data_IF_258765168236
#
_entry.id   IF_258765168236
#
_cell.length_a   1.000
_cell.length_b   1.000
_cell.length_c   1.000
_cell.angle_alpha   90.00
_cell.angle_beta   90.00
_cell.angle_gamma   90.00
#
_symmetry.space_group_name_H-M   'P 1'
#
loop_
_entity.id
_entity.type
_entity.pdbx_description
1 polymer ?
#
# COMPACT_ATOMS: atom_id res chain seq x y z
N UNK A 1 -26.97 -1.39 -67.78
CA UNK A 1 -26.14 -1.14 -66.88
C UNK A 1 -26.53 0.47 -66.52
N UNK A 2 -26.52 0.55 -65.25
CA UNK A 2 -25.16 0.93 -64.05
C UNK A 2 -26.27 0.66 -62.75
N UNK A 3 -25.70 -0.08 -61.82
CA UNK A 3 -25.90 -0.26 -60.07
C UNK A 3 -25.16 0.82 -60.14
N UNK A 4 -25.47 2.09 -59.51
CA UNK A 4 -23.79 2.52 -58.51
C UNK A 4 -25.11 2.28 -56.79
N UNK A 5 -24.35 1.25 -55.86
CA UNK A 5 -23.63 0.72 -55.21
C UNK A 5 -23.78 2.27 -54.34
N UNK A 6 -23.83 3.43 -53.60
CA UNK A 6 -23.29 3.91 -52.36
C UNK A 6 -22.90 3.27 -51.01
N UNK A 7 -21.47 3.22 -51.48
CA UNK A 7 -20.79 2.44 -50.06
C UNK A 7 -21.09 3.35 -48.88
N UNK A 8 -21.65 3.56 -48.11
CA UNK A 8 -21.74 4.35 -47.15
C UNK A 8 -20.18 3.67 -46.32
N UNK A 9 -19.55 4.58 -46.19
CA UNK A 9 -17.96 4.38 -45.25
C UNK A 9 -18.56 4.56 -43.65
N UNK A 10 -19.04 3.43 -42.99
CA UNK A 10 -18.94 3.75 -41.49
C UNK A 10 -17.74 3.70 -40.93
N UNK A 11 -17.11 4.63 -41.00
CA UNK A 11 -15.70 4.40 -40.11
C UNK A 11 -16.41 4.64 -38.60
N UNK A 12 -16.00 3.35 -37.86
CA UNK A 12 -16.09 3.62 -36.20
C UNK A 12 -15.15 4.71 -35.42
N UNK A 13 -16.16 5.69 -35.21
CA UNK A 13 -15.27 6.75 -34.30
C UNK A 13 -14.82 5.89 -33.26
N UNK A 14 -13.40 5.00 -32.94
CA UNK A 14 -12.99 4.84 -31.73
C UNK A 14 -12.92 5.98 -30.69
N UNK A 15 -14.10 5.97 -29.75
CA UNK A 15 -13.44 7.28 -28.85
C UNK A 15 -12.09 6.83 -28.22
N UNK A 16 -11.45 7.68 -28.52
CA UNK A 16 -10.11 7.34 -27.61
C UNK A 16 -10.90 7.74 -26.18
N UNK A 17 -11.20 6.89 -25.66
CA UNK A 17 -11.33 7.01 -24.09
C UNK A 17 -10.18 7.37 -23.20
N UNK A 18 -9.88 8.10 -22.61
CA UNK A 18 -8.75 8.83 -21.88
C UNK A 18 -8.56 7.19 -21.08
N UNK A 19 -7.58 6.71 -21.15
CA UNK A 19 -7.03 5.89 -20.30
C UNK A 19 -7.22 6.48 -19.02
N UNK A 20 -7.48 6.25 -17.48
CA UNK A 20 -7.61 6.51 -16.32
C UNK A 20 -6.31 6.77 -15.76
N UNK A 21 -5.77 8.10 -15.93
CA UNK A 21 -4.81 8.29 -15.23
C UNK A 21 -4.57 8.33 -13.93
N UNK A 22 -3.68 6.96 -13.73
CA UNK A 22 -3.30 7.07 -12.41
C UNK A 22 -3.20 8.23 -11.26
N UNK A 23 -4.45 8.66 -10.16
CA UNK A 23 -4.62 9.68 -9.88
C UNK A 23 -3.32 9.79 -8.64
N UNK A 24 -2.26 10.14 -8.61
CA UNK A 24 -1.17 10.28 -7.91
C UNK A 24 -1.40 11.16 -6.90
N UNK A 25 -2.59 11.55 -6.39
CA UNK A 25 -2.93 12.15 -5.16
C UNK A 25 -4.06 11.53 -4.60
N UNK A 26 -4.36 10.29 -5.11
CA UNK A 26 -5.21 9.27 -4.51
C UNK A 26 -4.82 8.45 -3.57
N UNK A 27 -5.59 8.55 -2.35
CA UNK A 27 -5.55 7.65 -0.99
C UNK A 27 -5.58 6.72 -1.49
N UNK A 28 -4.49 5.70 -0.47
CA UNK A 28 -4.70 4.15 -0.97
C UNK A 28 -4.94 3.26 0.44
N UNK A 29 -5.38 2.06 0.42
CA UNK A 29 -5.17 1.08 1.67
C UNK A 29 -3.90 0.34 1.39
N UNK A 30 -3.54 0.25 3.02
CA UNK A 30 -2.19 -1.10 2.99
C UNK A 30 -2.36 -1.41 4.02
N UNK A 31 -1.49 -2.64 4.48
CA UNK A 31 -1.36 -2.94 5.21
C UNK A 31 -0.12 -2.43 6.25
N UNK A 32 -0.47 -2.17 7.30
CA UNK A 32 0.32 -1.59 8.31
C UNK A 32 0.99 -2.84 9.26
N UNK A 33 1.63 -2.97 9.94
CA UNK A 33 1.94 -4.41 10.71
C UNK A 33 3.35 -3.61 11.76
N UNK A 34 2.76 -4.78 12.61
CA UNK A 34 4.09 -4.50 13.83
C UNK A 34 3.75 -5.98 14.90
N UNK A 35 5.06 -5.84 15.79
CA UNK A 35 5.09 -7.45 16.29
C UNK A 35 4.45 -6.45 17.68
N UNK A 36 3.30 -8.17 18.62
CA UNK A 36 2.60 -8.02 19.68
C UNK A 36 2.67 -8.59 20.50
N UNK A 37 2.72 -7.82 21.82
CA UNK A 37 3.24 -9.29 22.98
C UNK A 37 1.34 -9.52 23.82
N UNK A 38 2.12 -10.38 24.49
CA UNK A 38 0.65 -11.00 25.13
C UNK A 38 -0.05 -9.85 26.02
N UNK A 39 0.28 -8.65 26.17
CA UNK A 39 -0.75 -7.43 26.79
C UNK A 39 -1.40 -6.65 25.70
N UNK A 40 -0.95 -7.10 24.42
CA UNK A 40 -1.37 -6.26 22.84
C UNK A 40 -0.74 -5.20 22.87
N UNK A 41 0.11 -4.95 23.23
CA UNK A 41 1.48 -3.81 23.02
C UNK A 41 2.09 -3.93 21.67
N UNK A 42 2.22 -3.46 20.38
CA UNK A 42 3.06 -3.47 19.82
C UNK A 42 4.42 -2.73 19.74
N UNK A 43 5.02 -3.28 18.70
CA UNK A 43 6.31 -2.55 18.67
C UNK A 43 7.12 -2.81 17.49
N UNK A 44 7.98 -1.71 16.37
CA UNK A 44 8.24 -1.59 14.91
C UNK A 44 9.72 -1.39 15.38
N UNK A 45 9.59 -0.65 16.35
CA UNK A 45 11.32 0.37 16.72
C UNK A 45 12.21 0.78 15.35
N UNK A 46 13.22 1.05 15.17
CA UNK A 46 14.36 1.55 14.13
C UNK A 46 14.03 0.46 12.97
N UNK A 47 13.57 -0.93 12.76
CA UNK A 47 13.62 -1.57 11.72
C UNK A 47 12.33 -1.33 10.96
N UNK A 48 11.64 -1.07 11.12
CA UNK A 48 10.82 -0.33 10.20
C UNK A 48 11.20 0.56 9.29
N UNK A 49 11.89 1.84 9.90
CA UNK A 49 12.89 2.68 8.87
C UNK A 49 13.64 1.42 7.58
N UNK A 50 14.38 0.35 8.07
CA UNK A 50 15.34 -0.25 7.72
C UNK A 50 14.30 -0.65 6.33
N UNK A 51 13.46 -1.12 6.57
CA UNK A 51 12.73 -1.95 5.43
C UNK A 51 11.72 -0.78 4.79
N UNK A 52 11.86 0.29 4.37
CA UNK A 52 12.08 1.36 3.99
C UNK A 52 10.27 2.07 4.43
N UNK A 53 9.89 1.67 5.70
CA UNK A 53 8.37 1.41 6.51
C UNK A 53 8.20 2.94 7.09
N UNK A 54 7.52 3.66 7.56
CA UNK A 54 6.93 4.49 8.55
C UNK A 54 6.91 4.20 9.85
N UNK A 55 7.30 4.37 11.14
CA UNK A 55 6.70 4.03 12.05
C UNK A 55 5.92 4.89 12.80
N UNK A 56 4.95 4.68 13.11
CA UNK A 56 3.63 5.69 13.62
C UNK A 56 2.78 5.09 14.90
N UNK A 57 2.71 6.11 15.77
CA UNK A 57 1.95 5.79 17.06
C UNK A 57 0.71 5.50 16.96
N UNK A 58 -0.03 4.59 17.52
CA UNK A 58 -1.13 4.02 17.16
C UNK A 58 -1.85 3.24 18.54
N UNK A 59 -2.93 3.91 19.57
CA UNK A 59 -3.29 2.55 20.20
C UNK A 59 -2.36 2.54 21.45
N UNK A 60 -1.76 3.52 21.66
CA UNK A 60 -0.35 2.69 22.85
C UNK A 60 0.46 2.07 22.69
N UNK A 61 0.60 1.68 21.43
CA UNK A 61 2.06 0.94 20.86
C UNK A 61 2.38 1.68 18.87
N UNK A 62 3.42 1.23 18.38
CA UNK A 62 3.59 1.47 17.14
C UNK A 62 3.24 0.27 16.32
N UNK A 63 2.70 0.89 14.86
CA UNK A 63 2.90 0.05 13.69
C UNK A 63 3.58 0.62 12.13
N UNK A 64 3.90 -0.20 11.96
CA UNK A 64 4.91 0.34 10.72
C UNK A 64 4.24 0.20 9.30
N UNK A 65 3.44 1.19 8.62
CA UNK A 65 3.52 1.65 7.64
C UNK A 65 4.36 1.48 6.32
N UNK A 66 4.02 0.99 4.87
CA UNK A 66 4.95 1.32 3.99
C UNK A 66 5.48 2.87 3.52
N UNK A 67 6.18 3.13 3.75
CA UNK A 67 6.31 4.64 3.05
C UNK A 67 6.48 4.82 1.61
N UNK A 68 6.53 4.17 0.84
CA UNK A 68 6.82 4.22 -0.29
C UNK A 68 5.80 2.57 -1.34
N UNK A 69 6.24 2.48 -2.64
CA UNK A 69 5.36 1.71 -3.42
C UNK A 69 6.27 0.22 -3.09
N UNK A 70 7.46 0.50 -2.95
CA UNK A 70 8.76 -0.41 -2.84
C UNK A 70 8.72 -1.01 -1.59
N UNK A 71 7.78 -0.61 -0.68
CA UNK A 71 7.20 -1.51 0.84
C UNK A 71 6.02 -2.14 0.89
N UNK A 72 5.36 -2.12 0.29
CA UNK A 72 3.82 -2.53 0.46
C UNK A 72 3.70 -4.01 0.91
N UNK A 73 5.08 -4.82 0.92
CA UNK A 73 4.87 -5.86 1.65
C UNK A 73 5.46 -5.77 3.30
N UNK A 74 4.77 -5.38 3.70
CA UNK A 74 4.75 -4.89 5.67
C UNK A 74 4.54 -6.57 5.73
N UNK A 75 3.74 -7.31 5.56
CA UNK A 75 3.32 -8.25 5.98
C UNK A 75 4.34 -9.53 5.75
N UNK A 76 4.85 -9.58 4.70
CA UNK A 76 6.56 -10.43 4.73
C UNK A 76 7.23 -10.55 5.77
N UNK A 77 7.89 -9.12 6.20
CA UNK A 77 8.65 -8.51 6.98
C UNK A 77 8.45 -9.44 8.89
N UNK A 78 6.90 -8.71 8.75
CA UNK A 78 6.73 -8.79 10.15
C UNK A 78 5.78 -10.15 10.51
N UNK A 79 6.82 -11.41 10.32
CA UNK A 79 6.01 -12.24 10.66
C UNK A 79 6.53 -13.26 12.01
N UNK A 80 5.54 -14.04 12.70
CA UNK A 80 5.50 -14.44 13.92
C UNK A 80 6.94 -15.07 14.50
N UNK A 81 7.53 -15.63 13.47
CA UNK A 81 8.78 -16.04 13.80
C UNK A 81 9.66 -14.99 13.79
N UNK A 82 10.11 -13.71 12.60
CA UNK A 82 10.48 -12.59 12.98
C UNK A 82 10.31 -11.59 13.92
N UNK A 83 9.25 -11.66 14.41
CA UNK A 83 8.41 -11.57 15.58
C UNK A 83 9.05 -11.86 17.11
N UNK A 84 8.85 -13.03 17.21
CA UNK A 84 9.68 -14.14 18.30
C UNK A 84 11.27 -13.57 18.28
N UNK A 85 11.92 -14.06 17.56
CA UNK A 85 13.67 -13.61 16.89
C UNK A 85 13.87 -12.29 17.26
N UNK A 86 13.69 -11.47 16.78
CA UNK A 86 13.87 -9.94 16.92
C UNK A 86 13.34 -8.88 18.09
N UNK A 87 12.05 -9.43 18.26
CA UNK A 87 11.60 -8.77 19.66
C UNK A 87 11.19 -9.55 20.92
N UNK A 88 12.22 -10.00 21.48
CA UNK A 88 12.16 -10.26 22.77
C UNK A 88 10.47 -10.47 23.57
N UNK A 89 9.71 -11.53 24.06
CA UNK A 89 8.45 -10.80 24.32
C UNK A 89 7.28 -10.40 23.61
N UNK A 90 7.77 -10.26 22.58
CA UNK A 90 6.25 -10.37 21.35
C UNK A 90 6.78 -11.39 20.57
N UNK A 91 5.95 -11.82 20.57
CA UNK A 91 6.06 -13.46 20.29
C UNK A 91 4.69 -13.30 19.03
N UNK A 92 4.40 -12.36 18.30
CA UNK A 92 3.21 -12.30 17.46
C UNK A 92 3.50 -11.06 16.93
N UNK A 93 1.97 -10.98 15.75
CA UNK A 93 2.41 -10.00 14.42
C UNK A 93 0.75 -9.61 14.44
N UNK A 94 0.58 -8.22 14.30
CA UNK A 94 -0.76 -7.65 13.80
C UNK A 94 -0.53 -7.23 13.11
N UNK A 95 -1.19 -6.83 11.93
CA UNK A 95 -1.26 -6.36 10.62
C UNK A 95 -2.82 -5.51 10.44
N UNK A 96 -2.97 -4.39 10.10
CA UNK A 96 -4.46 -3.54 10.13
C UNK A 96 -3.84 -2.85 8.78
N UNK A 97 -5.70 -2.93 8.11
CA UNK A 97 -5.77 -2.43 7.12
C UNK A 97 -6.04 -0.64 7.51
N UNK A 98 -4.85 0.02 6.76
CA UNK A 98 -4.86 1.06 6.76
C UNK A 98 -4.98 1.91 5.82
N UNK A 99 -5.11 3.54 5.43
CA UNK A 99 -5.38 4.41 4.66
C UNK A 99 -3.54 5.47 4.94
N UNK A 100 -2.58 5.43 3.33
CA UNK A 100 -2.13 6.33 3.23
C UNK A 100 -2.18 7.53 2.26
N UNK A 101 -1.81 8.61 2.02
CA UNK A 101 -1.34 9.68 1.32
C UNK A 101 -0.61 9.85 0.51
N UNK A 102 -0.61 10.35 -0.76
CA UNK A 102 0.71 10.82 -1.26
C UNK A 102 1.65 11.58 -0.53
N UNK A 103 2.76 12.11 -0.21
CA UNK A 103 3.76 13.10 0.43
C UNK A 103 4.35 13.28 -0.52
N UNK A 104 5.33 13.15 -1.23
CA UNK A 104 6.53 14.11 -2.24
C UNK A 104 7.17 12.94 -2.73
N UNK A 105 7.02 12.87 -4.68
CA UNK A 105 7.33 11.74 -4.95
C UNK A 105 6.69 10.80 -5.01
N UNK A 106 7.59 9.45 -5.17
CA UNK A 106 6.68 7.86 -4.49
C UNK A 106 6.90 7.94 -2.77
N UNK A 107 6.83 9.08 -2.27
CA UNK A 107 6.78 8.47 -0.84
C UNK A 107 5.16 8.45 -0.68
N UNK A 108 4.78 8.09 0.90
CA UNK A 108 3.63 8.27 1.39
C UNK A 108 3.60 8.79 3.12
N UNK A 109 2.19 9.09 3.80
CA UNK A 109 2.30 9.18 4.55
C UNK A 109 0.79 8.45 5.25
N UNK A 110 0.74 8.28 6.71
CA UNK A 110 -0.50 7.54 7.04
C UNK A 110 -1.66 9.03 6.89
N UNK A 111 -2.62 9.13 6.53
CA UNK A 111 -3.53 9.98 6.47
C UNK A 111 -4.15 10.38 7.49
#
# INVERSE_FOLDING_TARGET
MKYLLTLALAIPAILATPAPVPDATASREVQACACINAKGKTTVNGYCGYIRGRGERVDGGELCYPSDKYSDYMPDYFTAEFCKSYYPGYNDRVCKTKTVRPLIGDYWVPC
#
